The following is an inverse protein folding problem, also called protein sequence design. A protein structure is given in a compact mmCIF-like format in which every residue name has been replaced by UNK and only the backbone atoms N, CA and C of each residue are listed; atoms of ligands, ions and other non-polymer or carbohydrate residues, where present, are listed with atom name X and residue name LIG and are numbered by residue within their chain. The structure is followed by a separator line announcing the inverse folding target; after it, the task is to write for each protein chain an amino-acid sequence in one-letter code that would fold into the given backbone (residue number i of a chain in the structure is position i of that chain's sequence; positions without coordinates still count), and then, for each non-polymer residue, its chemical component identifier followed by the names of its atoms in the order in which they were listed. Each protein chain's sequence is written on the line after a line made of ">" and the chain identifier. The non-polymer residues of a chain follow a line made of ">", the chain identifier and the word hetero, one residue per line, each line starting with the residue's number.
data_IF_454170679730
#
_entry.id   IF_454170679730
#
_cell.length_a   1.000
_cell.length_b   1.000
_cell.length_c   1.000
_cell.angle_alpha   90.00
_cell.angle_beta   90.00
_cell.angle_gamma   90.00
#
_symmetry.space_group_name_H-M   'P 1'
#
loop_
_entity.id
_entity.type
_entity.pdbx_description
1 polymer ?
#
# COMPACT_ATOMS: atom_id res chain seq x y z
N UNK A 1 -4.70 -9.82 28.03
CA UNK A 1 -4.60 -10.41 26.80
C UNK A 1 -5.36 -11.51 26.26
N UNK A 2 -5.39 -12.40 26.95
CA UNK A 2 -6.20 -14.06 26.42
C UNK A 2 -7.72 -13.34 27.13
N UNK A 3 -7.85 -13.04 28.10
CA UNK A 3 -9.96 -12.58 28.70
C UNK A 3 -9.77 -11.50 27.56
N UNK A 4 -8.69 -10.42 27.51
CA UNK A 4 -9.68 -9.46 26.49
C UNK A 4 -9.81 -9.89 24.69
N UNK A 5 -9.29 -10.54 24.35
CA UNK A 5 -9.64 -11.45 23.10
C UNK A 5 -11.02 -12.21 23.11
N UNK A 6 -11.05 -12.90 24.14
CA UNK A 6 -12.09 -13.53 24.71
C UNK A 6 -13.93 -12.98 24.70
N UNK A 7 -13.34 -11.33 25.29
CA UNK A 7 -14.09 -10.14 25.45
C UNK A 7 -14.57 -9.96 23.59
N UNK A 8 -13.60 -9.28 23.31
CA UNK A 8 -13.54 -9.05 21.76
C UNK A 8 -14.40 -9.80 20.50
N UNK A 9 -14.16 -11.26 20.88
CA UNK A 9 -14.66 -12.07 20.29
C UNK A 9 -16.24 -12.20 20.60
N UNK A 10 -17.01 -12.13 21.68
CA UNK A 10 -18.07 -12.02 22.38
C UNK A 10 -19.04 -10.70 21.96
N UNK A 11 -18.12 -9.75 21.26
CA UNK A 11 -18.77 -8.19 21.40
C UNK A 11 -18.04 -8.20 19.62
N UNK A 12 -18.19 -9.03 18.96
CA UNK A 12 -18.22 -8.80 17.52
C UNK A 12 -19.83 -9.16 16.53
N UNK A 13 -20.13 -8.05 16.22
CA UNK A 13 -21.19 -8.00 15.49
C UNK A 13 -21.04 -8.39 14.01
N UNK A 14 -21.96 -8.83 13.60
CA UNK A 14 -21.76 -9.41 11.81
C UNK A 14 -23.12 -8.71 11.12
N UNK A 15 -22.93 -7.33 11.06
CA UNK A 15 -23.53 -6.43 10.43
C UNK A 15 -23.12 -6.12 8.91
N UNK A 16 -24.23 -5.24 8.50
CA UNK A 16 -23.56 -5.27 6.93
C UNK A 16 -23.01 -3.69 7.43
N UNK A 17 -22.65 -2.77 8.15
CA UNK A 17 -22.18 -1.73 8.44
C UNK A 17 -20.88 -2.44 9.10
N UNK A 18 -20.36 -3.49 9.36
CA UNK A 18 -19.24 -4.18 9.87
C UNK A 18 -18.57 -4.61 9.00
N UNK A 19 -19.09 -5.14 8.03
CA UNK A 19 -18.41 -5.63 6.72
C UNK A 19 -18.57 -4.52 5.92
N UNK A 20 -19.20 -3.31 5.94
CA UNK A 20 -18.85 -2.59 4.87
C UNK A 20 -17.54 -1.83 5.69
N UNK A 21 -17.71 -1.45 6.84
CA UNK A 21 -16.15 -1.36 7.68
C UNK A 21 -14.62 -1.74 7.28
N UNK A 22 -14.93 -3.08 7.47
CA UNK A 22 -13.68 -3.78 6.91
C UNK A 22 -13.39 -4.22 5.80
N UNK A 23 -14.38 -3.39 4.63
CA UNK A 23 -13.81 -3.17 3.07
C UNK A 23 -13.63 -2.31 3.12
N UNK A 24 -13.58 -0.79 4.35
CA UNK A 24 -13.47 0.47 3.68
C UNK A 24 -11.47 0.72 3.43
N UNK A 25 -10.68 0.34 3.51
CA UNK A 25 -9.29 0.32 3.37
C UNK A 25 -8.86 0.40 2.09
N UNK A 26 -9.65 -1.46 1.55
CA UNK A 26 -9.97 -1.95 -0.15
C UNK A 26 -9.12 -0.96 -1.34
N UNK A 27 -10.38 0.66 -1.21
CA UNK A 27 -10.10 1.29 -2.05
C UNK A 27 -8.57 1.62 -2.45
N UNK A 28 -8.09 1.83 -1.58
CA UNK A 28 -6.16 2.38 -1.63
C UNK A 28 -5.71 1.02 -1.73
N UNK A 29 -5.98 0.06 -0.94
CA UNK A 29 -5.35 -1.28 -0.89
C UNK A 29 -4.68 -1.77 -2.30
N UNK A 30 -5.55 -2.28 -2.59
CA UNK A 30 -6.02 -2.83 -4.42
C UNK A 30 -5.26 -2.66 -5.26
N UNK A 31 -5.41 -1.29 -5.61
CA UNK A 31 -4.62 -0.35 -6.47
C UNK A 31 -3.01 -0.39 -6.18
N UNK A 32 -2.71 -0.24 -4.66
CA UNK A 32 -1.34 -0.07 -4.66
C UNK A 32 -0.60 -1.44 -4.68
N UNK A 33 -1.03 -1.96 -3.92
CA UNK A 33 -0.57 -4.15 -3.93
C UNK A 33 -0.75 -4.13 -5.37
N UNK A 34 -1.48 -4.26 -6.42
CA UNK A 34 -1.40 -4.24 -7.46
C UNK A 34 0.46 -3.78 -8.12
N UNK A 35 -0.10 -2.40 -8.37
CA UNK A 35 1.06 -1.15 -8.21
C UNK A 35 2.78 -2.20 -8.27
N UNK A 36 2.36 -2.32 -6.73
CA UNK A 36 3.94 -2.95 -6.08
C UNK A 36 3.71 -4.28 -6.67
N UNK A 37 3.45 -5.13 -7.05
CA UNK A 37 3.46 -6.45 -7.14
C UNK A 37 3.75 -6.24 -9.03
N UNK A 38 3.54 -5.64 -9.91
CA UNK A 38 3.55 -5.34 -11.47
C UNK A 38 5.63 -4.70 -11.17
N UNK A 39 5.32 -3.69 -10.75
CA UNK A 39 6.52 -2.86 -10.87
C UNK A 39 7.89 -3.49 -10.35
N UNK A 40 7.41 -4.34 -8.65
CA UNK A 40 8.86 -5.06 -7.90
C UNK A 40 8.85 -6.30 -8.18
N UNK A 41 8.07 -7.20 -8.59
CA UNK A 41 7.83 -8.30 -8.99
C UNK A 41 7.43 -9.20 -7.64
N UNK A 42 6.93 -8.27 -6.65
CA UNK A 42 6.27 -9.21 -5.20
C UNK A 42 5.33 -9.95 -5.70
N UNK A 43 5.21 -11.08 -4.99
CA UNK A 43 4.23 -12.01 -5.27
C UNK A 43 3.00 -11.27 -4.33
N UNK A 44 2.02 -11.19 -5.43
CA UNK A 44 0.54 -10.29 -4.70
C UNK A 44 -0.45 -11.68 -3.72
N UNK A 45 -0.09 -12.54 -3.69
CA UNK A 45 -0.47 -14.05 -3.05
C UNK A 45 -0.08 -13.92 -2.03
N UNK A 46 1.24 -13.64 -1.37
CA UNK A 46 1.32 -13.54 -0.32
C UNK A 46 1.62 -12.05 0.25
N UNK A 47 1.02 -11.36 -0.42
CA UNK A 47 0.81 -9.83 0.43
C UNK A 47 -0.62 -10.14 0.71
N UNK A 48 -1.53 -10.67 -0.11
CA UNK A 48 -2.91 -10.44 0.20
C UNK A 48 -3.15 -11.81 1.56
N UNK A 49 -2.63 -12.94 1.43
CA UNK A 49 -2.84 -13.81 2.69
C UNK A 49 -2.04 -13.05 3.94
N UNK A 50 -0.76 -12.25 4.06
CA UNK A 50 -0.38 -11.60 5.23
C UNK A 50 -1.28 -10.61 5.79
N UNK A 51 -1.56 -9.47 4.72
CA UNK A 51 -2.49 -8.67 4.94
C UNK A 51 -4.32 -9.28 5.13
N UNK A 52 -4.21 -10.50 4.77
CA UNK A 52 -5.54 -10.83 5.59
C UNK A 52 -5.34 -11.15 7.05
N UNK A 53 -4.11 -12.51 7.27
CA UNK A 53 -3.49 -12.89 8.85
C UNK A 53 -4.04 -11.42 9.27
N UNK A 54 -3.15 -10.68 9.36
CA UNK A 54 -2.23 -9.31 9.96
C UNK A 54 -3.80 -8.58 10.02
N UNK A 55 -4.76 -8.75 9.55
CA UNK A 55 -6.09 -8.09 9.80
C UNK A 55 -7.02 -8.50 10.76
N UNK A 56 -7.49 -10.17 10.55
CA UNK A 56 -7.74 -10.44 11.64
C UNK A 56 -7.19 -10.77 13.00
N UNK A 57 -5.79 -10.76 12.74
CA UNK A 57 -5.03 -10.83 13.85
C UNK A 57 -5.08 -9.94 15.06
N UNK A 58 -5.11 -8.83 13.85
CA UNK A 58 -5.31 -7.04 15.05
C UNK A 58 -6.78 -6.99 15.21
N UNK A 59 -7.65 -7.26 14.60
CA UNK A 59 -9.12 -7.61 14.87
C UNK A 59 -9.57 -8.17 16.50
N UNK A 60 -8.83 -9.38 16.02
CA UNK A 60 -8.87 -10.29 17.41
C UNK A 60 -7.71 -9.46 18.75
N UNK A 61 -7.06 -9.33 18.47
CA UNK A 61 -6.28 -8.23 19.60
C UNK A 61 -7.00 -7.10 20.30
N UNK A 62 -7.20 -6.47 19.15
CA UNK A 62 -7.64 -5.07 19.40
C UNK A 62 -8.99 -4.50 19.72
N UNK A 63 -9.88 -5.80 19.08
CA UNK A 63 -11.63 -5.47 19.10
C UNK A 63 -11.90 -4.04 18.43
N UNK A 64 -11.36 -3.59 17.01
CA UNK A 64 -11.60 -3.30 15.97
C UNK A 64 -10.70 -3.79 14.59
N UNK A 65 -11.27 -3.56 13.88
CA UNK A 65 -10.48 -4.09 12.00
C UNK A 65 -9.66 -2.93 11.93
N UNK A 66 -7.97 -2.85 12.18
CA UNK A 66 -7.15 -2.18 12.20
C UNK A 66 -6.46 -2.45 10.87
N UNK A 67 -6.51 -1.68 9.76
CA UNK A 67 -6.20 -1.72 7.95
C UNK A 67 -5.07 -1.99 8.20
N UNK A 68 -4.41 -3.51 7.52
CA UNK A 68 -2.80 -3.76 7.45
C UNK A 68 -2.96 -3.60 5.85
N UNK A 69 -2.08 -2.79 5.85
CA UNK A 69 -1.40 -2.33 3.88
C UNK A 69 -0.13 -2.42 3.97
N UNK A 70 0.06 -2.22 2.83
CA UNK A 70 1.37 -1.88 2.28
C UNK A 70 1.65 -0.19 2.80
N UNK A 71 2.73 0.12 3.79
CA UNK A 71 3.11 1.27 4.39
C UNK A 71 3.58 1.94 3.23
N UNK A 72 2.50 3.12 2.89
CA UNK A 72 2.40 4.41 1.87
C UNK A 72 3.53 4.81 1.37
N UNK A 73 4.19 5.19 1.96
CA UNK A 73 5.82 5.78 1.78
C UNK A 73 6.71 4.50 1.27
N UNK A 74 7.19 3.35 2.22
CA UNK A 74 7.76 2.21 1.14
C UNK A 74 6.97 2.20 0.01
N UNK A 75 5.93 1.79 -0.42
CA UNK A 75 4.85 1.59 -1.49
C UNK A 75 5.48 2.55 -2.33
N UNK A 76 4.99 3.44 -1.97
CA UNK A 76 5.28 4.94 -3.18
C UNK A 76 6.96 5.05 -3.31
N UNK A 77 7.94 4.49 -2.60
CA UNK A 77 8.91 4.59 -2.99
C UNK A 77 9.21 3.02 -3.76
N UNK A 78 9.03 2.45 -3.42
CA UNK A 78 9.18 0.92 -4.02
C UNK A 78 8.81 1.12 -5.43
N UNK A 79 7.48 1.34 -6.00
CA UNK A 79 7.06 1.77 -7.20
C UNK A 79 8.23 2.81 -7.98
N UNK A 80 8.14 3.84 -7.41
CA UNK A 80 9.14 4.92 -7.55
C UNK A 80 10.61 4.60 -8.54
N UNK A 81 10.62 3.91 -7.47
CA UNK A 81 12.01 3.68 -7.92
C UNK A 81 12.75 2.59 -8.07
N UNK A 82 11.84 1.50 -8.43
CA UNK A 82 11.69 0.46 -8.29
C UNK A 82 12.88 -0.70 -7.67
N UNK A 83 12.40 -0.68 -6.51
CA UNK A 83 12.80 -1.26 -5.18
C UNK A 83 13.12 -2.94 -5.20
N UNK A 84 13.91 -3.93 -5.24
CA UNK A 84 14.10 -5.53 -5.32
C UNK A 84 13.24 -5.95 -3.98
N UNK A 85 12.82 -7.00 -4.56
CA UNK A 85 11.78 -7.65 -3.39
C UNK A 85 12.76 -7.51 -1.90
N UNK A 86 13.92 -7.73 -1.69
CA UNK A 86 14.59 -8.12 -0.71
C UNK A 86 15.13 -6.51 -0.15
N UNK A 87 14.92 -4.96 -0.87
CA UNK A 87 15.20 -3.89 -0.44
C UNK A 87 13.96 -3.37 0.45
N UNK A 88 12.46 -3.69 -0.12
CA UNK A 88 11.52 -3.77 0.59
C UNK A 88 11.14 -4.76 1.83
N UNK A 89 11.67 -5.80 1.76
CA UNK A 89 12.02 -7.06 3.09
C UNK A 89 12.62 -5.98 4.19
N UNK A 90 13.68 -5.93 3.62
CA UNK A 90 15.16 -4.87 4.69
C UNK A 90 14.27 -3.76 5.29
N UNK A 91 13.24 -2.61 4.85
CA UNK A 91 12.58 -2.12 4.72
C UNK A 91 11.64 -2.06 5.59
N UNK A 92 10.45 -3.08 5.65
CA UNK A 92 9.79 -3.37 6.59
C UNK A 92 10.26 -3.94 7.81
N UNK A 93 11.57 -4.75 7.88
CA UNK A 93 12.17 -5.45 9.47
C UNK A 93 12.67 -4.16 9.82
N UNK A 94 13.40 -3.14 9.63
CA UNK A 94 14.18 -2.00 9.87
C UNK A 94 12.74 -1.28 10.39
N UNK A 95 11.84 -1.11 9.75
CA UNK A 95 10.78 -0.03 9.99
C UNK A 95 9.60 -1.01 11.13
N UNK A 96 9.79 -2.17 11.06
CA UNK A 96 8.88 -2.52 12.26
C UNK A 96 9.48 -2.60 13.28
N UNK A 97 11.22 -3.06 13.20
CA UNK A 97 11.62 -3.17 14.38
C UNK A 97 11.99 -2.31 15.18
N UNK A 98 12.35 -1.23 14.37
CA UNK A 98 11.97 0.62 15.11
C UNK A 98 11.13 0.74 16.26
N UNK A 99 9.63 0.76 15.16
CA UNK A 99 8.64 0.81 15.96
C UNK A 99 8.38 -0.20 17.40
N UNK A 100 8.46 -1.38 17.06
CA UNK A 100 8.30 -2.25 17.69
C UNK A 100 9.27 -1.76 19.21
N UNK A 101 10.83 -1.24 19.50
CA UNK A 101 11.28 -0.90 20.13
C UNK A 101 11.15 0.48 20.52
N UNK A 102 10.35 1.03 20.19
CA UNK A 102 10.00 2.84 20.12
C UNK A 102 8.48 2.37 21.19
N UNK A 103 7.66 1.75 21.09
CA UNK A 103 6.49 0.98 20.68
C UNK A 103 6.34 0.67 22.84
N UNK A 104 7.42 -0.53 22.49
CA UNK A 104 8.03 -1.40 24.11
C UNK A 104 8.42 -0.15 24.75
N UNK A 105 9.49 0.76 24.54
CA UNK A 105 10.02 1.50 25.39
C UNK A 105 9.60 2.93 25.80
N UNK A 106 7.86 2.69 25.66
CA UNK A 106 7.20 4.04 25.43
C UNK A 106 7.71 5.37 24.89
N UNK A 107 8.82 5.58 24.57
CA UNK A 107 9.44 6.13 23.35
C UNK A 107 9.04 7.63 21.88
N UNK A 108 8.02 6.78 21.70
CA UNK A 108 7.06 7.12 21.08
C UNK A 108 7.10 8.66 20.57
N UNK A 109 5.99 9.27 21.52
CA UNK A 109 5.99 10.73 22.14
C UNK A 109 7.12 11.08 22.24
N UNK A 110 8.23 10.79 23.03
CA UNK A 110 9.42 11.91 22.67
C UNK A 110 9.98 11.93 20.98
N UNK A 111 10.29 10.93 20.72
CA UNK A 111 10.06 11.06 19.08
C UNK A 111 9.41 11.94 18.30
N UNK A 112 7.95 11.58 18.55
CA UNK A 112 6.89 12.55 17.63
C UNK A 112 7.47 13.94 18.09
N UNK A 113 7.54 14.13 19.10
CA UNK A 113 7.87 15.92 19.57
C UNK A 113 9.26 16.36 19.11
N UNK A 114 10.40 15.29 18.61
CA UNK A 114 11.50 15.74 17.94
C UNK A 114 11.70 15.86 16.90
N UNK A 115 10.58 15.71 16.21
CA UNK A 115 10.51 15.61 14.25
C UNK A 115 9.45 16.35 14.12
N UNK A 116 9.77 17.57 13.66
CA UNK A 116 8.96 18.82 12.83
C UNK A 116 8.11 18.83 12.22
N UNK A 117 6.91 19.29 12.02
CA UNK A 117 5.93 18.99 10.55
C UNK A 117 6.69 19.56 9.37
N UNK A 118 7.16 20.36 9.21
CA UNK A 118 8.01 21.03 7.79
C UNK A 118 8.56 19.31 7.29
N UNK A 119 9.33 18.75 8.17
CA UNK A 119 10.10 17.55 7.52
C UNK A 119 9.48 16.40 7.10
N UNK A 120 8.39 16.15 7.77
CA UNK A 120 7.06 15.45 7.15
C UNK A 120 6.71 15.67 6.05
N UNK A 121 6.23 17.20 5.74
CA UNK A 121 5.57 17.50 4.56
C UNK A 121 6.33 17.84 3.65
N UNK A 122 7.59 17.97 3.93
CA UNK A 122 8.62 17.66 2.71
C UNK A 122 9.20 16.11 2.17
N UNK A 123 8.95 15.48 3.05
CA UNK A 123 9.12 13.76 2.54
C UNK A 123 8.08 12.98 2.01
N UNK A 124 6.49 13.66 2.48
CA UNK A 124 5.06 13.82 1.57
C UNK A 124 5.76 14.48 0.23
N UNK A 125 5.85 15.66 0.34
CA UNK A 125 5.86 16.19 -1.30
C UNK A 125 6.91 15.40 -1.52
N UNK A 126 7.97 15.28 -1.40
CA UNK A 126 9.23 14.16 -2.35
C UNK A 126 8.98 13.41 -2.69
N UNK A 127 8.09 12.17 -2.22
CA UNK A 127 8.31 10.78 -2.31
C UNK A 127 6.83 10.82 -3.31
N UNK A 128 5.58 11.58 -2.98
CA UNK A 128 4.43 11.98 -3.86
C UNK A 128 4.96 12.53 -5.27
N UNK A 129 5.83 13.55 -5.48
CA UNK A 129 6.41 13.94 -6.81
C UNK A 129 7.21 12.53 -7.40
N UNK A 130 7.80 12.27 -6.56
CA UNK A 130 8.85 10.58 -7.61
C UNK A 130 7.71 9.66 -7.96
N UNK A 131 6.88 9.99 -7.18
CA UNK A 131 5.12 8.60 -7.42
C UNK A 131 4.75 9.37 -8.97
N UNK A 132 4.35 10.66 -8.72
CA UNK A 132 3.58 11.23 -9.59
C UNK A 132 5.01 11.34 -11.16
N UNK A 133 6.23 11.78 -11.36
CA UNK A 133 7.14 11.78 -12.26
C UNK A 133 7.08 10.13 -12.88
N UNK A 134 6.97 9.08 -11.99
CA UNK A 134 7.22 7.88 -12.46
C UNK A 134 5.96 7.47 -13.56
N UNK A 135 4.67 7.97 -12.53
CA UNK A 135 3.13 7.78 -13.44
C UNK A 135 3.35 8.48 -14.48
N UNK A 136 4.10 9.44 -14.62
CA UNK A 136 4.09 10.35 -15.84
C UNK A 136 5.16 9.37 -17.07
N UNK A 137 6.03 9.27 -16.54
CA UNK A 137 6.65 8.18 -16.69
C UNK A 137 6.28 6.69 -17.71
N UNK A 138 5.47 6.35 -17.10
CA UNK A 138 4.37 4.94 -17.48
C UNK A 138 4.17 5.42 -18.63
N UNK A 139 2.94 6.51 -18.74
CA UNK A 139 1.99 7.21 -19.71
C UNK A 139 3.11 7.55 -20.63
N UNK A 140 4.18 8.29 -20.75
CA UNK A 140 4.61 8.70 -21.59
C UNK A 140 5.97 7.74 -22.38
N UNK A 141 5.53 6.58 -22.32
CA UNK A 141 6.04 5.22 -23.27
C UNK A 141 5.21 4.77 -23.97
N UNK A 142 3.76 4.97 -24.03
CA UNK A 142 2.22 4.79 -24.72
C UNK A 142 2.17 5.10 -25.96
N UNK A 143 1.44 4.92 -26.85
CA UNK A 143 0.83 5.18 -27.96
C UNK A 143 -0.12 6.38 -27.38
N UNK A 144 0.35 7.53 -28.56
CA UNK A 144 -0.75 8.77 -28.49
C UNK A 144 -2.10 8.06 -28.87
N UNK A 145 -2.46 7.86 -29.61
CA UNK A 145 -4.44 7.77 -30.00
C UNK A 145 -4.06 6.30 -30.09
N UNK A 146 -5.18 5.67 -29.47
CA UNK A 146 -6.09 4.46 -29.21
C UNK A 146 -6.63 3.95 -27.58
N UNK A 147 -6.65 3.12 -27.37
CA UNK A 147 -7.93 2.90 -25.86
C UNK A 147 -6.54 2.84 -25.17
N UNK A 148 -5.55 2.13 -25.28
CA UNK A 148 -4.45 2.62 -24.86
C UNK A 148 -3.10 3.19 -24.96
N UNK A 149 -3.65 4.11 -24.46
CA UNK A 149 -2.87 5.56 -25.16
C UNK A 149 -2.81 6.64 -24.06
N UNK A 150 -1.91 7.96 -24.41
CA UNK A 150 -1.63 8.67 -23.88
C UNK A 150 -3.20 9.38 -23.70
N UNK A 151 -3.75 9.65 -24.94
CA UNK A 151 -5.44 10.49 -24.98
C UNK A 151 -6.22 9.92 -23.47
N UNK A 152 -6.30 8.40 -23.81
CA UNK A 152 -7.03 8.01 -22.74
C UNK A 152 -6.66 8.31 -21.01
N UNK A 153 -5.45 7.78 -20.92
CA UNK A 153 -4.74 8.57 -19.96
C UNK A 153 -5.75 9.59 -19.71
N UNK A 154 -5.29 10.63 -20.03
CA UNK A 154 -5.63 12.12 -19.76
C UNK A 154 -7.12 12.29 -19.21
N UNK A 155 -7.89 11.74 -20.40
CA UNK A 155 -9.32 11.65 -20.34
C UNK A 155 -9.52 11.20 -19.05
N UNK A 156 -9.39 10.12 -18.47
CA UNK A 156 -9.57 9.36 -17.54
C UNK A 156 -9.49 9.69 -15.74
N UNK A 157 -7.81 10.21 -16.29
CA UNK A 157 -7.60 11.25 -15.15
C UNK A 157 -7.85 12.91 -14.77
N UNK A 158 -8.59 13.37 -15.84
CA UNK A 158 -9.45 14.81 -15.98
C UNK A 158 -10.81 14.14 -15.33
N UNK A 159 -11.53 13.32 -15.85
CA UNK A 159 -12.74 12.97 -15.72
C UNK A 159 -12.37 12.53 -14.08
N UNK A 160 -11.78 11.76 -13.22
CA UNK A 160 -11.65 11.74 -12.10
C UNK A 160 -11.53 12.93 -11.17
N UNK A 161 -10.39 13.73 -11.44
CA UNK A 161 -10.51 15.35 -10.73
C UNK A 161 -11.79 15.67 -10.93
N UNK A 162 -12.54 15.96 -11.98
CA UNK A 162 -13.67 15.93 -11.86
C UNK A 162 -15.15 15.75 -10.83
N UNK A 163 -14.92 14.24 -10.25
CA UNK A 163 -15.37 13.18 -10.08
C UNK A 163 -14.78 13.34 -8.21
N UNK A 164 -13.95 14.34 -7.68
CA UNK A 164 -13.26 14.45 -6.61
C UNK A 164 -14.06 15.33 -5.80
N UNK A 165 -15.09 16.20 -6.30
CA UNK A 165 -16.20 17.09 -6.05
C UNK A 165 -17.17 16.40 -5.63
N UNK A 166 -17.51 15.00 -6.00
CA UNK A 166 -18.62 14.80 -5.50
C UNK A 166 -18.25 13.47 -4.59
N UNK A 167 -17.27 13.94 -3.04
CA UNK A 167 -17.28 13.90 -1.61
C UNK A 167 -17.39 12.28 -1.20
N UNK A 168 -17.44 11.54 -2.36
CA UNK A 168 -17.98 9.87 -1.02
C UNK A 168 -17.41 8.59 -2.35
N UNK A 169 -17.03 8.93 -3.46
CA UNK A 169 -16.57 8.02 -4.57
C UNK A 169 -15.06 7.54 -4.62
N UNK A 170 -14.39 6.21 -4.22
CA UNK A 170 -12.98 6.07 -4.12
C UNK A 170 -12.70 5.76 -5.45
N UNK A 171 -11.59 7.26 -5.76
CA UNK A 171 -11.31 7.63 -7.27
C UNK A 171 -10.45 6.94 -7.82
N UNK A 172 -9.62 6.74 -6.74
CA UNK A 172 -8.02 5.38 -7.26
C UNK A 172 -8.67 4.07 -7.38
N UNK A 173 -9.77 3.29 -7.16
CA UNK A 173 -10.73 2.05 -7.14
C UNK A 173 -11.04 2.55 -8.99
N UNK A 174 -11.90 3.11 -9.03
CA UNK A 174 -12.50 3.51 -10.58
C UNK A 174 -11.34 4.07 -11.10
N UNK A 175 -10.23 4.44 -10.87
CA UNK A 175 -9.14 4.61 -12.05
C UNK A 175 -8.38 3.14 -12.23
N UNK A 176 -8.37 2.06 -11.21
CA UNK A 176 -8.19 1.20 -11.45
C UNK A 176 -8.66 -0.22 -12.27
N UNK A 177 -9.97 0.07 -11.67
CA UNK A 177 -11.23 -0.55 -12.33
C UNK A 177 -11.22 -0.18 -14.18
N UNK A 178 -11.21 1.00 -14.67
CA UNK A 178 -11.10 1.31 -16.06
C UNK A 178 -10.23 0.84 -16.69
N UNK A 179 -8.72 1.03 -15.81
CA UNK A 179 -7.28 0.49 -16.35
C UNK A 179 -7.95 -1.03 -16.85
N UNK A 180 -8.61 -2.09 -15.82
CA UNK A 180 -9.09 -3.51 -15.83
C UNK A 180 -9.78 -3.94 -17.18
N UNK A 181 -10.44 -3.03 -17.02
CA UNK A 181 -11.96 -3.32 -18.20
C UNK A 181 -11.07 -2.76 -19.80
N UNK A 182 -10.61 -1.79 -19.97
CA UNK A 182 -9.51 -1.49 -21.53
C UNK A 182 -8.82 -3.10 -21.47
N UNK A 183 -8.18 -3.17 -20.11
CA UNK A 183 -7.12 -4.59 -20.36
C UNK A 183 -7.66 -5.77 -20.32
N UNK A 184 -9.23 -6.03 -20.73
CA UNK A 184 -10.06 -7.15 -20.84
C UNK A 184 -10.21 -6.73 -22.48
N UNK A 185 -10.36 -5.41 -22.57
CA UNK A 185 -11.31 -5.47 -23.63
C UNK A 185 -9.93 -5.75 -25.06
N UNK A 186 -8.81 -5.13 -24.27
CA UNK A 186 -7.77 -4.91 -25.89
C UNK A 186 -7.71 -6.59 -25.59
N UNK A 187 -7.29 -6.95 -24.57
CA UNK A 187 -6.76 -8.65 -24.30
C UNK A 187 -7.65 -9.48 -23.93
N UNK A 188 -8.87 -9.77 -24.69
CA UNK A 188 -9.69 -10.87 -23.63
C UNK A 188 -8.77 -12.32 -23.67
N UNK A 189 -7.80 -12.40 -24.21
CA UNK A 189 -7.05 -14.01 -23.99
C UNK A 189 -6.83 -14.03 -22.13
N UNK A 190 -6.02 -12.99 -21.60
CA UNK A 190 -5.96 -12.99 -20.30
C UNK A 190 -6.82 -13.19 -19.51
N UNK A 191 -8.14 -13.46 -19.43
CA UNK A 191 -8.75 -14.45 -18.61
C UNK A 191 -8.66 -15.84 -18.56
N UNK A 192 -7.88 -16.23 -19.78
CA UNK A 192 -7.80 -17.50 -20.37
C UNK A 192 -6.49 -18.54 -19.09
N UNK A 193 -5.93 -16.68 -19.18
CA UNK A 193 -4.31 -17.57 -18.41
C UNK A 193 -4.53 -17.26 -16.88
N UNK A 194 -5.96 -16.97 -16.40
CA UNK A 194 -6.04 -16.48 -15.16
C UNK A 194 -6.26 -18.10 -14.49
N UNK A 195 -5.20 -18.30 -13.84
CA UNK A 195 -4.73 -19.88 -13.20
C UNK A 195 -4.65 -19.45 -11.44
N UNK A 196 -5.23 -20.04 -11.07
CA UNK A 196 -5.38 -20.22 -9.65
C UNK A 196 -3.48 -21.57 -8.99
N UNK A 197 -3.05 -20.56 -8.61
CA UNK A 197 -1.83 -20.78 -8.14
C UNK A 197 -1.57 -20.48 -6.22
N UNK A 198 -1.09 -21.27 -5.56
CA UNK A 198 -0.76 -20.94 -4.39
C UNK A 198 0.71 -20.32 -4.44
N UNK A 199 0.65 -19.62 -3.65
CA UNK A 199 2.08 -18.23 -3.44
C UNK A 199 3.03 -19.29 -2.70
N UNK A 200 4.12 -18.79 -3.90
CA UNK A 200 5.40 -19.53 -3.77
C UNK A 200 6.27 -18.46 -2.66
N UNK A 201 6.06 -19.06 -1.47
CA UNK A 201 6.85 -19.14 0.04
C UNK A 201 8.63 -19.13 -0.53
N UNK A 202 9.06 -17.83 -0.50
CA UNK A 202 10.54 -17.70 -0.49
C UNK A 202 10.76 -16.81 0.91
N UNK A 203 12.00 -17.30 1.23
CA UNK A 203 12.57 -17.07 1.83
C UNK A 203 13.58 -16.13 1.51
N UNK A 204 13.15 -14.57 1.69
CA UNK A 204 14.08 -13.59 1.22
C UNK A 204 14.93 -12.96 2.27
N UNK A 205 16.50 -13.52 1.93
CA UNK A 205 17.46 -12.76 3.20
C UNK A 205 18.30 -11.78 2.58
N UNK A 206 17.91 -10.59 2.97
CA UNK A 206 18.87 -8.84 2.07
C UNK A 206 20.27 -9.09 2.10
N UNK A 207 20.79 -8.83 1.33
CA UNK A 207 22.28 -8.73 1.66
C UNK A 207 22.31 -7.24 2.18
N UNK A 208 23.66 -7.28 2.80
CA UNK A 208 24.45 -5.71 3.27
C UNK A 208 23.37 -4.40 2.38
N UNK A 209 23.58 -4.73 1.28
CA UNK A 209 23.64 -3.59 0.54
C UNK A 209 22.30 -3.25 0.21
N UNK A 210 21.06 -4.47 0.24
CA UNK A 210 19.91 -4.26 0.39
C UNK A 210 19.35 -3.81 1.62
N UNK A 211 20.28 -4.05 3.23
CA UNK A 211 19.84 -3.27 3.97
C UNK A 211 19.77 -2.19 3.86
N UNK A 212 21.07 -1.52 3.72
CA UNK A 212 21.13 -0.27 3.20
C UNK A 212 20.27 0.14 2.75
N UNK A 213 20.05 -0.01 0.98
CA UNK A 213 18.91 0.57 0.54
C UNK A 213 17.62 0.54 1.26
N UNK A 214 17.06 -0.38 1.83
CA UNK A 214 16.12 -0.73 2.27
C UNK A 214 15.49 0.50 3.38
N UNK A 215 17.31 0.28 4.71
CA UNK A 215 16.69 1.51 5.18
C UNK A 215 16.83 2.73 4.76
N UNK A 216 17.68 3.77 4.06
CA UNK A 216 17.52 4.86 3.65
C UNK A 216 16.75 5.48 2.56
N UNK A 217 15.91 4.19 1.66
CA UNK A 217 15.02 4.50 1.10
C UNK A 217 13.53 4.57 1.64
N UNK A 218 13.62 3.05 2.14
CA UNK A 218 12.38 2.86 2.53
C UNK A 218 12.31 3.31 3.99
N UNK A 219 12.69 2.61 4.99
CA UNK A 219 12.63 2.89 6.23
C UNK A 219 12.43 4.02 6.66
N UNK A 220 13.53 4.27 6.80
CA UNK A 220 13.64 6.06 7.09
C UNK A 220 12.74 7.53 6.98
N UNK A 221 12.23 7.40 5.53
CA UNK A 221 11.11 8.20 5.34
C UNK A 221 9.60 7.70 5.66
N UNK A 222 9.65 6.55 5.80
CA UNK A 222 8.40 5.77 6.74
C UNK A 222 8.21 5.95 8.25
N UNK A 223 9.39 6.08 8.91
CA UNK A 223 9.22 5.68 10.33
C UNK A 223 8.78 7.10 10.79
N UNK A 224 9.25 8.66 10.17
CA UNK A 224 8.39 10.05 10.61
C UNK A 224 7.11 9.59 10.19
N UNK A 225 6.70 9.06 9.11
CA UNK A 225 5.67 8.55 8.49
C UNK A 225 4.19 8.44 9.64
N UNK A 226 4.80 7.02 9.98
CA UNK A 226 4.27 5.76 10.77
C UNK A 226 3.91 6.72 12.51
N UNK A 227 5.44 7.10 12.72
CA UNK A 227 4.76 8.20 14.35
C UNK A 227 3.90 9.28 14.15
N UNK A 228 4.32 10.21 13.18
CA UNK A 228 3.24 11.46 13.24
C UNK A 228 2.18 11.77 12.35
N UNK A 229 1.73 10.47 11.71
CA UNK A 229 0.40 10.25 10.68
C UNK A 229 -0.59 9.60 11.60
N UNK A 230 -0.38 8.96 12.47
CA UNK A 230 -1.09 8.40 13.28
C UNK A 230 -2.02 9.24 14.07
N UNK A 231 -3.38 9.43 12.97
CA UNK A 231 -4.20 9.97 13.91
C UNK A 231 -5.19 8.92 14.48
#
# INVERSE_FOLDING_TARGET
>A
MLNDIKTNIHAMRFTLMEFSGGLGDLGTFIPLVAGISIVTGMDLGIILIFAGIFNILTGLLFGQPIPVQPMKAIAAVAIAEQLLPSEIAAAGLIAGGIVFVLGSSGLITKVEHLIPKPIIRGIQLGVGLKLALKGISFISEMPIIGLNSVTTAIIIGIGILMLKKLKKFPTALLLFGSGLVILFLLTPETLSQIHFSLPTFSIIMPTAENWLTGFTRGALPQIPLTLLNSV
#
